data_IF_537605913165
#
_entry.id   IF_537605913165
#
_cell.length_a   1.000
_cell.length_b   1.000
_cell.length_c   1.000
_cell.angle_alpha   90.00
_cell.angle_beta   90.00
_cell.angle_gamma   90.00
#
_symmetry.space_group_name_H-M   'P 1'
#
loop_
_entity.id
_entity.type
_entity.pdbx_description
1 polymer ?
#
# COMPACT_ATOMS: atom_id res chain seq x y z
N UNK A 1 -0.24 6.13 4.47
CA UNK A 1 -0.36 5.07 5.00
C UNK A 1 0.61 5.12 6.12
N UNK A 2 1.50 6.02 6.32
CA UNK A 2 2.01 6.18 7.29
C UNK A 2 1.06 6.69 8.64
N UNK A 3 -0.25 7.57 8.61
CA UNK A 3 -0.95 7.47 9.33
C UNK A 3 -1.71 6.17 10.21
N UNK A 4 -2.38 5.79 8.89
CA UNK A 4 -3.36 4.05 9.27
C UNK A 4 -1.63 3.38 9.90
N UNK A 5 -0.97 3.09 9.30
CA UNK A 5 0.38 2.45 9.89
C UNK A 5 0.71 2.82 11.36
N UNK A 6 0.65 4.20 12.02
CA UNK A 6 0.91 4.29 13.46
C UNK A 6 -0.61 4.42 14.47
N UNK A 7 -1.75 4.75 13.42
CA UNK A 7 -2.81 5.24 14.70
C UNK A 7 -4.05 4.21 14.18
N UNK A 8 -3.85 3.50 13.36
CA UNK A 8 -4.80 2.26 13.09
C UNK A 8 -5.82 3.01 11.55
N UNK A 9 -6.34 2.11 10.66
CA UNK A 9 -7.06 2.76 9.67
C UNK A 9 -8.46 3.09 10.29
N UNK A 10 -9.22 3.03 11.19
CA UNK A 10 -10.47 3.79 11.51
C UNK A 10 -9.90 5.31 12.82
N UNK A 11 -8.72 5.62 12.72
CA UNK A 11 -8.34 6.88 13.10
C UNK A 11 -7.97 7.91 12.12
N UNK A 12 -8.13 7.28 10.67
CA UNK A 12 -7.91 8.46 9.53
C UNK A 12 -8.79 8.91 8.73
N UNK A 13 -8.91 10.32 8.92
CA UNK A 13 -9.72 10.89 8.15
C UNK A 13 -9.17 11.85 7.31
N UNK A 14 -9.65 12.76 6.48
CA UNK A 14 -9.01 13.14 5.27
C UNK A 14 -8.69 14.55 5.72
N UNK A 15 -9.17 14.71 6.90
CA UNK A 15 -8.18 16.30 8.16
C UNK A 15 -7.58 15.42 8.60
N UNK A 16 -7.63 14.97 9.34
CA UNK A 16 -6.13 14.14 9.43
C UNK A 16 -5.35 14.26 8.75
N UNK A 17 -5.30 13.53 7.61
CA UNK A 17 -4.38 13.51 6.05
C UNK A 17 -4.10 14.57 5.79
N UNK A 18 -4.39 15.63 5.38
CA UNK A 18 -4.37 16.90 5.22
C UNK A 18 -3.49 17.65 6.46
N UNK A 19 -3.85 17.64 7.43
CA UNK A 19 -3.08 17.99 8.54
C UNK A 19 -1.37 17.37 8.54
N UNK A 20 -1.58 15.73 8.41
CA UNK A 20 -0.07 15.55 8.30
C UNK A 20 0.81 16.07 7.13
N UNK A 21 -0.37 16.06 6.10
CA UNK A 21 0.91 16.88 4.59
C UNK A 21 0.76 18.19 4.54
N UNK A 22 0.51 18.73 5.61
CA UNK A 22 0.70 20.24 5.25
C UNK A 22 -0.50 21.11 3.84
N UNK A 23 -1.32 20.32 4.04
CA UNK A 23 -2.20 21.07 2.93
C UNK A 23 -3.43 21.35 3.92
N UNK A 24 -4.80 22.18 3.01
CA UNK A 24 -5.74 22.20 3.17
C UNK A 24 -6.35 21.19 3.25
N UNK A 25 -7.63 21.29 4.61
CA UNK A 25 -8.63 20.01 4.21
C UNK A 25 -9.33 19.81 2.49
N UNK A 26 -9.71 21.10 2.66
CA UNK A 26 -10.80 21.26 0.82
C UNK A 26 -9.71 21.20 0.14
N UNK A 27 -8.18 20.84 -0.29
CA UNK A 27 -7.30 20.82 -1.36
C UNK A 27 -7.83 18.73 -1.31
N UNK A 28 -7.75 18.55 -0.33
CA UNK A 28 -8.04 16.86 -0.14
C UNK A 28 -9.49 16.35 -0.21
N UNK A 29 -10.27 17.31 -0.09
CA UNK A 29 -11.77 16.80 -0.28
C UNK A 29 -11.96 16.84 -2.04
N UNK A 30 -11.17 18.34 -2.67
CA UNK A 30 -11.28 18.09 -4.35
C UNK A 30 -10.66 16.97 -5.13
N UNK A 31 -9.62 15.72 -4.15
CA UNK A 31 -9.42 14.79 -4.91
C UNK A 31 -10.14 13.52 -3.97
N UNK A 32 -11.22 13.52 -3.47
CA UNK A 32 -11.64 12.92 -2.95
C UNK A 32 -12.69 13.03 -2.29
N UNK A 33 -13.95 12.02 -2.85
CA UNK A 33 -15.42 12.74 -1.89
C UNK A 33 -15.35 11.90 -0.50
N UNK A 34 -14.78 10.68 -0.72
CA UNK A 34 -14.83 10.00 0.78
C UNK A 34 -13.56 9.20 2.04
N UNK A 35 -13.72 9.25 2.77
CA UNK A 35 -12.36 8.32 3.24
C UNK A 35 -11.73 7.34 2.67
N UNK A 36 -12.94 6.43 2.33
CA UNK A 36 -13.19 4.89 1.44
C UNK A 36 -12.49 5.53 0.71
N UNK A 37 -12.88 6.36 -0.15
CA UNK A 37 -12.47 6.66 -1.73
C UNK A 37 -10.54 6.39 -1.59
N UNK A 38 -10.12 8.21 -0.43
CA UNK A 38 -8.84 7.99 -0.30
C UNK A 38 -8.31 6.71 0.30
N UNK A 39 -8.74 6.24 0.95
CA UNK A 39 -8.40 4.91 1.54
C UNK A 39 -8.44 3.75 0.44
N UNK A 40 -9.11 3.65 -0.61
CA UNK A 40 -8.75 2.46 -2.09
C UNK A 40 -7.71 3.03 -2.75
N UNK A 41 -7.46 4.41 -2.83
CA UNK A 41 -6.68 4.87 -3.14
C UNK A 41 -5.09 4.60 -3.04
N UNK A 42 -5.42 5.34 -1.45
CA UNK A 42 -4.19 4.84 -0.90
C UNK A 42 -3.46 3.18 -0.93
N UNK A 43 -4.28 2.36 -0.80
CA UNK A 43 -3.74 0.73 -0.70
C UNK A 43 -3.52 0.43 -2.10
N UNK A 44 -4.23 1.11 -3.25
CA UNK A 44 -3.67 0.39 -5.14
C UNK A 44 -2.20 0.97 -5.03
N UNK A 45 -1.47 1.98 -4.52
CA UNK A 45 -0.49 2.81 -4.31
C UNK A 45 0.41 2.00 -3.79
N UNK A 46 0.22 1.45 -2.30
CA UNK A 46 1.12 0.43 -1.94
C UNK A 46 1.14 -0.82 -2.60
N UNK A 47 0.18 -1.44 -3.04
CA UNK A 47 -0.25 -2.71 -3.41
C UNK A 47 0.89 -2.62 -4.74
N UNK A 48 0.60 -1.48 -5.52
CA UNK A 48 1.84 -1.55 -6.88
C UNK A 48 3.13 -1.15 -6.53
N UNK A 49 3.51 -0.94 -5.40
CA UNK A 49 4.85 -0.89 -4.92
C UNK A 49 5.20 -2.07 -4.03
N UNK A 50 4.36 -2.59 -3.78
CA UNK A 50 4.25 -4.05 -3.16
C UNK A 50 4.66 -5.42 -4.01
N UNK A 51 4.38 -4.94 -5.17
CA UNK A 51 4.23 -6.06 -5.98
C UNK A 51 5.96 -5.70 -6.89
N UNK A 52 5.85 -4.95 -6.79
CA UNK A 52 7.67 -4.22 -7.58
C UNK A 52 8.64 -4.88 -6.30
N UNK A 53 8.40 -4.46 -5.41
CA UNK A 53 9.42 -5.43 -3.85
C UNK A 53 9.29 -7.06 -4.27
N UNK A 54 8.26 -7.39 -3.97
CA UNK A 54 7.70 -9.08 -4.01
C UNK A 54 8.77 -9.39 -5.30
N UNK A 55 8.66 -9.09 -6.38
CA UNK A 55 9.01 -9.57 -7.86
C UNK A 55 10.41 -8.98 -7.47
N UNK A 56 11.08 -8.42 -7.32
CA UNK A 56 12.54 -7.98 -7.22
C UNK A 56 12.58 -9.23 -5.94
N UNK A 57 12.63 -8.90 -4.92
CA UNK A 57 12.90 -10.26 -3.86
C UNK A 57 12.97 -11.54 -4.43
N UNK A 58 11.38 -11.80 -5.19
CA UNK A 58 11.24 -13.33 -5.83
C UNK A 58 12.80 -13.50 -6.87
N UNK A 59 12.88 -12.57 -7.46
CA UNK A 59 14.21 -12.84 -8.33
C UNK A 59 15.75 -12.58 -8.24
N UNK A 60 15.44 -12.29 -7.09
CA UNK A 60 17.17 -12.02 -5.91
C UNK A 60 17.11 -13.72 -5.27
N UNK A 61 16.54 -14.19 -4.79
CA UNK A 61 15.85 -15.51 -4.22
C UNK A 61 16.52 -16.85 -5.22
N UNK A 62 16.57 -16.41 -6.81
CA UNK A 62 17.45 -17.42 -7.26
C UNK A 62 15.60 -18.58 -7.59
N UNK A 63 15.84 -19.05 -8.68
CA UNK A 63 14.11 -20.73 -8.95
C UNK A 63 14.63 -21.41 -7.62
N UNK A 64 13.72 -21.07 -7.26
CA UNK A 64 13.01 -22.28 -6.16
C UNK A 64 13.02 -23.80 -6.85
N UNK A 65 13.55 -24.52 -6.38
CA UNK A 65 13.49 -25.72 -7.08
C UNK A 65 12.65 -26.05 -6.04
N UNK A 66 11.69 -26.59 -6.72
CA UNK A 66 10.18 -27.18 -5.85
C UNK A 66 10.58 -28.53 -5.43
N UNK A 67 10.00 -29.00 -4.12
CA UNK A 67 10.59 -30.34 -3.57
C UNK A 67 10.27 -31.86 -4.48
N UNK A 68 8.87 -31.45 -5.37
CA UNK A 68 8.76 -32.25 -6.45
C UNK A 68 9.38 -32.57 -7.65
N UNK A 69 10.69 -31.83 -7.61
CA UNK A 69 11.66 -31.46 -9.08
C UNK A 69 12.85 -32.98 -8.98
N UNK A 70 12.60 -33.73 -7.96
CA UNK A 70 13.61 -34.51 -7.69
C UNK A 70 13.48 -35.87 -7.90
N UNK A 71 12.06 -36.19 -8.03
CA UNK A 71 11.48 -37.91 -8.33
C UNK A 71 11.04 -38.27 -10.18
N UNK A 72 12.21 -37.70 -10.58
CA UNK A 72 11.86 -37.43 -12.53
C UNK A 72 13.45 -37.65 -13.42
N UNK A 73 13.80 -38.63 -12.25
CA UNK A 73 15.40 -39.16 -13.02
C UNK A 73 15.19 -40.48 -11.76
#
# INVERSE_FOLDING_TARGET
MRVAAEQGLESVSLRHVATRAGVSAGMVQHYFDSRDEMMAFALSVVRERSALRVTEALAALGPTRHPGSCCAR
#
